data_IF_171855139927
#
_entry.id   IF_171855139927
#
_cell.length_a   1.000
_cell.length_b   1.000
_cell.length_c   1.000
_cell.angle_alpha   90.00
_cell.angle_beta   90.00
_cell.angle_gamma   90.00
#
_symmetry.space_group_name_H-M   'P 1'
#
loop_
_entity.id
_entity.type
_entity.pdbx_description
1 polymer ?
#
# COMPACT_ATOMS: atom_id res chain seq x y z
N UNK A 1 49.41 34.67 3.19
CA UNK A 1 48.62 33.65 2.19
C UNK A 1 48.19 32.60 2.77
N UNK A 2 46.57 32.98 2.82
CA UNK A 2 45.98 31.90 4.19
C UNK A 2 45.05 30.86 2.65
N UNK A 3 45.43 30.11 2.87
CA UNK A 3 44.49 29.07 2.53
C UNK A 3 43.23 28.27 3.01
N UNK A 4 42.19 28.94 2.54
CA UNK A 4 41.03 28.47 2.77
C UNK A 4 41.11 26.90 2.64
N UNK A 5 40.82 26.24 3.30
CA UNK A 5 40.56 24.66 3.52
C UNK A 5 39.25 25.15 3.28
N UNK A 6 38.72 24.88 1.97
CA UNK A 6 37.70 24.48 1.39
C UNK A 6 36.86 22.98 1.64
N UNK A 7 36.58 22.60 2.54
CA UNK A 7 35.86 21.46 3.43
C UNK A 7 34.55 21.62 2.58
N UNK A 8 34.62 21.09 1.17
CA UNK A 8 33.66 20.42 1.00
C UNK A 8 32.76 19.71 1.71
N UNK A 9 32.21 19.74 2.51
CA UNK A 9 31.44 19.37 3.30
C UNK A 9 30.33 18.76 1.80
N UNK A 10 30.76 17.58 1.39
CA UNK A 10 29.75 16.70 0.72
C UNK A 10 29.18 15.97 1.81
N UNK A 11 27.97 16.72 2.10
CA UNK A 11 26.81 16.14 2.80
C UNK A 11 25.98 15.23 1.67
N UNK A 12 27.04 13.75 1.60
CA UNK A 12 26.11 12.70 1.34
C UNK A 12 25.19 12.88 1.91
N UNK A 13 23.99 13.47 1.36
CA UNK A 13 22.71 13.61 1.87
C UNK A 13 22.39 11.85 1.86
N UNK A 14 22.72 11.00 3.13
CA UNK A 14 22.17 10.13 2.81
C UNK A 14 20.91 9.70 3.20
N UNK A 15 20.30 9.78 2.07
CA UNK A 15 18.56 9.65 1.69
C UNK A 15 18.50 8.47 2.80
N UNK A 16 18.34 8.77 3.90
CA UNK A 16 17.60 8.40 5.18
C UNK A 16 16.54 8.39 4.27
N UNK A 17 16.44 6.33 3.78
CA UNK A 17 15.03 6.32 2.75
C UNK A 17 14.17 6.05 4.40
N UNK A 18 13.33 6.87 4.69
CA UNK A 18 12.04 7.60 5.51
C UNK A 18 11.62 5.84 5.62
N UNK A 19 11.90 4.85 6.62
CA UNK A 19 11.12 3.35 6.81
C UNK A 19 9.43 3.84 7.16
N UNK A 20 8.89 4.42 5.40
CA UNK A 20 7.46 4.92 5.62
C UNK A 20 7.15 3.48 6.44
N UNK A 21 6.03 4.00 7.02
CA UNK A 21 5.01 3.16 7.49
C UNK A 21 3.63 3.06 7.22
N UNK A 22 2.96 2.17 6.90
CA UNK A 22 1.07 2.28 6.43
C UNK A 22 0.50 1.38 7.23
N UNK A 23 -0.33 1.46 7.18
CA UNK A 23 -1.56 0.51 8.23
C UNK A 23 -2.69 0.44 7.14
N UNK A 24 -3.22 -0.84 6.90
CA UNK A 24 -4.14 -1.30 6.04
C UNK A 24 -5.10 -1.77 7.47
N UNK A 25 -6.58 -1.54 7.05
CA UNK A 25 -7.46 -1.41 8.20
C UNK A 25 -9.19 -1.69 7.20
N UNK A 26 -8.62 -3.42 6.69
CA UNK A 26 -9.20 -4.43 6.63
C UNK A 26 -11.19 -3.90 7.03
N UNK A 27 -12.13 -3.67 6.11
CA UNK A 27 -13.54 -3.82 6.51
C UNK A 27 -14.50 -4.23 5.58
N UNK A 28 -15.83 -4.21 6.03
CA UNK A 28 -17.20 -5.06 5.20
C UNK A 28 -18.05 -4.00 5.68
N UNK A 29 -18.67 -3.60 4.13
CA UNK A 29 -19.67 -2.71 4.13
C UNK A 29 -20.73 -3.60 3.55
N UNK A 30 -22.35 -3.66 3.97
CA UNK A 30 -23.35 -4.21 3.07
C UNK A 30 -23.20 -3.72 1.94
N UNK A 31 -23.37 -4.55 0.64
CA UNK A 31 -23.86 -3.86 -0.60
C UNK A 31 -24.65 -2.98 -0.69
N UNK A 32 -25.64 -2.60 -0.17
CA UNK A 32 -26.89 -2.17 -0.23
C UNK A 32 -26.42 -0.86 0.31
N UNK A 33 -25.27 -0.35 1.10
CA UNK A 33 -25.11 0.63 1.74
C UNK A 33 -23.43 1.22 0.80
N UNK A 34 -22.82 0.34 -0.13
CA UNK A 34 -21.41 0.66 -0.35
C UNK A 34 -22.18 1.86 -1.03
N UNK A 35 -22.86 2.25 -1.85
CA UNK A 35 -23.26 3.64 -2.91
C UNK A 35 -22.89 4.87 -2.09
N UNK A 36 -23.61 4.62 -0.90
CA UNK A 36 -23.70 5.77 0.52
C UNK A 36 -22.40 6.06 0.96
N UNK A 37 -21.71 4.87 1.59
CA UNK A 37 -20.85 4.62 2.01
C UNK A 37 -20.05 5.26 1.21
N UNK A 38 -19.28 4.97 -0.24
CA UNK A 38 -18.44 5.94 -1.12
C UNK A 38 -18.99 7.46 -1.08
N UNK A 39 -19.80 7.94 -1.52
CA UNK A 39 -20.02 9.34 -1.48
C UNK A 39 -19.76 9.95 -0.42
N UNK A 40 -20.32 9.31 0.93
CA UNK A 40 -19.67 9.76 2.04
C UNK A 40 -18.03 10.28 2.53
N UNK A 41 -17.33 9.08 1.94
CA UNK A 41 -16.05 9.05 1.95
C UNK A 41 -15.47 9.98 0.89
N UNK A 42 -15.84 9.63 -0.15
CA UNK A 42 -15.37 10.66 -1.25
C UNK A 42 -15.72 12.14 -0.99
N UNK A 43 -16.66 12.81 -0.18
CA UNK A 43 -17.13 14.19 0.26
C UNK A 43 -16.55 14.34 1.14
N UNK A 44 -16.46 13.29 2.34
CA UNK A 44 -16.03 14.12 3.09
C UNK A 44 -14.53 13.37 4.45
N UNK A 45 -14.66 12.04 4.25
CA UNK A 45 -13.30 11.10 4.51
C UNK A 45 -11.90 11.71 3.41
N UNK A 46 -12.12 12.30 2.47
CA UNK A 46 -11.12 12.32 1.34
C UNK A 46 -10.63 14.02 2.11
N UNK A 47 -11.37 14.41 1.69
CA UNK A 47 -11.12 16.21 2.40
C UNK A 47 -10.42 15.95 3.89
N UNK A 48 -11.16 15.37 5.01
CA UNK A 48 -10.33 15.13 6.05
C UNK A 48 -9.04 14.65 6.22
N UNK A 49 -8.84 13.57 5.49
CA UNK A 49 -7.35 12.94 4.87
C UNK A 49 -6.26 13.91 4.56
N UNK A 50 -6.75 14.96 3.27
CA UNK A 50 -6.14 16.05 2.64
C UNK A 50 -5.54 17.27 3.78
N UNK A 51 -6.36 17.18 5.11
CA UNK A 51 -5.74 18.15 5.73
C UNK A 51 -4.93 17.69 6.53
N UNK A 52 -5.11 16.22 7.29
CA UNK A 52 -4.10 15.63 7.56
C UNK A 52 -2.82 15.20 7.10
N UNK A 53 -3.01 15.26 5.53
CA UNK A 53 -1.51 15.43 5.10
C UNK A 53 -0.64 16.95 5.13
N UNK A 54 -2.31 18.18 4.75
CA UNK A 54 -1.16 19.40 4.92
C UNK A 54 -0.99 19.72 6.11
N UNK A 55 -1.39 18.95 7.23
CA UNK A 55 -1.11 19.17 8.75
C UNK A 55 0.46 18.19 9.29
N UNK A 56 0.79 17.71 8.28
CA UNK A 56 1.45 16.72 8.35
C UNK A 56 1.40 15.42 9.50
N UNK A 57 0.30 15.10 10.00
CA UNK A 57 -0.25 14.05 10.76
C UNK A 57 -0.34 12.51 10.08
N UNK A 58 -0.54 12.57 8.65
CA UNK A 58 -0.11 11.34 7.93
C UNK A 58 0.59 11.78 6.70
N UNK A 59 1.12 10.70 5.83
CA UNK A 59 1.66 10.78 4.46
C UNK A 59 1.05 10.67 3.51
N UNK A 60 0.11 10.18 3.74
CA UNK A 60 -1.02 9.93 2.55
C UNK A 60 -2.32 9.04 2.95
N UNK A 61 -3.81 8.49 2.40
CA UNK A 61 -4.36 7.88 2.59
C UNK A 61 -5.20 7.24 1.20
N UNK A 62 -5.61 6.41 1.32
CA UNK A 62 -6.18 5.98 0.58
C UNK A 62 -7.61 5.22 1.06
N UNK A 63 -8.81 5.21 0.20
CA UNK A 63 -10.32 4.04 0.24
C UNK A 63 -9.83 2.92 -0.55
N UNK A 64 -9.91 1.69 -0.72
CA UNK A 64 -9.90 0.33 -1.62
C UNK A 64 -11.08 -0.11 -1.73
N UNK A 65 -11.53 -0.44 -2.98
CA UNK A 65 -12.70 -1.28 -2.88
C UNK A 65 -12.21 -2.52 -3.40
N UNK A 66 -12.66 -3.93 -3.19
CA UNK A 66 -11.87 -4.96 -3.60
C UNK A 66 -12.97 -5.37 -4.70
N UNK A 67 -12.09 -5.83 -5.98
CA UNK A 67 -12.69 -6.05 -7.58
C UNK A 67 -13.02 -7.94 -6.89
N UNK A 68 -14.57 -7.57 -7.37
CA UNK A 68 -14.95 -8.93 -7.19
C UNK A 68 -14.47 -10.31 -7.98
N UNK A 69 -14.21 -11.67 -7.37
CA UNK A 69 -13.69 -12.67 -8.09
C UNK A 69 -12.43 -12.31 -8.13
N UNK A 70 -11.62 -11.37 -7.77
CA UNK A 70 -10.20 -11.39 -7.80
C UNK A 70 -9.37 -11.48 -6.56
N UNK A 71 -9.57 -12.24 -5.93
CA UNK A 71 -8.64 -13.00 -4.59
C UNK A 71 -9.15 -14.31 -4.10
N UNK A 72 -8.63 -14.77 -2.96
CA UNK A 72 -9.73 -16.13 -2.35
C UNK A 72 -10.88 -15.77 -1.88
N UNK A 73 -11.78 -16.72 -1.93
CA UNK A 73 -13.21 -16.73 -1.97
C UNK A 73 -13.56 -16.72 -0.43
N UNK A 74 -12.95 -17.11 0.07
CA UNK A 74 -12.47 -17.08 2.31
C UNK A 74 -12.94 -15.53 2.13
N UNK A 75 -12.18 -15.23 1.59
CA UNK A 75 -11.45 -13.51 2.29
C UNK A 75 -13.01 -12.48 1.38
N UNK A 76 -14.03 -12.98 0.69
CA UNK A 76 -14.87 -11.81 0.52
C UNK A 76 -15.35 -11.08 0.99
N UNK A 77 -15.84 -11.43 2.38
CA UNK A 77 -16.31 -10.85 3.51
C UNK A 77 -15.70 -9.32 3.58
N UNK A 78 -14.58 -9.26 3.30
CA UNK A 78 -13.67 -7.50 3.30
C UNK A 78 -13.61 -7.40 1.57
N UNK A 79 -14.50 -6.14 1.71
CA UNK A 79 -14.83 -5.53 0.18
C UNK A 79 -13.88 -4.22 0.26
N UNK A 80 -13.98 -3.70 1.25
CA UNK A 80 -13.27 -2.64 1.77
C UNK A 80 -11.65 -2.49 2.06
N UNK A 81 -10.79 -1.30 2.14
CA UNK A 81 -9.58 -2.04 2.66
C UNK A 81 -9.38 -0.23 2.71
N UNK A 82 -9.04 0.60 4.04
CA UNK A 82 -8.49 1.43 4.48
C UNK A 82 -7.11 1.67 4.55
N UNK A 83 -5.77 2.65 3.81
CA UNK A 83 -4.02 2.38 3.35
C UNK A 83 -4.15 4.03 4.12
N UNK A 84 -3.58 3.82 5.32
CA UNK A 84 -3.16 4.67 6.19
C UNK A 84 -1.54 4.99 6.12
N UNK A 85 -0.62 5.95 5.39
CA UNK A 85 0.53 6.28 5.34
C UNK A 85 0.98 6.64 6.12
N UNK A 86 2.10 6.82 7.04
CA UNK A 86 3.29 7.57 8.11
C UNK A 86 4.29 7.71 7.21
N UNK A 87 5.08 8.59 7.83
CA UNK A 87 6.42 9.14 7.31
C UNK A 87 7.28 8.25 8.13
N UNK A 88 7.56 7.36 9.10
CA UNK A 88 7.82 6.68 9.79
C UNK A 88 6.75 5.84 11.10
N UNK A 89 7.69 4.92 11.52
CA UNK A 89 7.67 3.49 12.82
C UNK A 89 6.87 5.22 14.00
N UNK A 90 7.69 5.61 14.28
CA UNK A 90 7.87 6.62 15.47
C UNK A 90 6.75 7.96 15.10
N UNK A 91 6.43 8.30 14.02
CA UNK A 91 4.85 8.83 13.58
C UNK A 91 4.00 8.33 13.99
N UNK A 92 3.96 7.12 13.82
CA UNK A 92 2.82 6.12 13.67
C UNK A 92 2.67 5.75 15.72
N UNK A 93 3.73 5.64 16.49
CA UNK A 93 3.26 5.18 17.18
C UNK A 93 2.96 6.80 18.13
N UNK A 94 3.56 7.65 18.24
CA UNK A 94 2.88 9.04 18.61
C UNK A 94 1.60 9.83 17.25
N UNK A 95 0.77 9.18 16.24
CA UNK A 95 0.19 9.76 15.77
C UNK A 95 -1.05 9.85 16.81
N UNK A 96 -1.65 11.18 16.33
CA UNK A 96 -3.07 12.15 16.95
C UNK A 96 -4.30 11.60 16.00
N UNK A 97 -5.11 11.59 16.89
CA UNK A 97 -6.45 11.51 16.12
C UNK A 97 -6.47 12.52 14.95
N UNK A 98 -6.64 12.39 13.37
CA UNK A 98 -6.71 13.41 12.60
C UNK A 98 -8.10 13.13 12.02
N UNK A 99 -9.26 12.20 12.00
CA UNK A 99 -9.95 11.76 11.58
C UNK A 99 -11.67 12.40 12.77
N UNK A 100 -11.52 13.57 12.29
CA UNK A 100 -12.83 13.58 13.69
C UNK A 100 -13.84 14.95 12.77
N UNK A 101 -15.08 14.33 12.16
CA UNK A 101 -15.90 14.97 11.84
C UNK A 101 -16.66 16.17 12.33
N UNK A 102 -17.03 15.91 13.87
CA UNK A 102 -17.15 16.92 14.48
C UNK A 102 -16.60 18.00 14.72
N UNK A 103 -15.20 18.02 14.74
CA UNK A 103 -14.31 19.19 14.56
C UNK A 103 -14.33 19.75 13.62
N UNK A 104 -14.23 19.43 12.67
CA UNK A 104 -14.51 19.18 10.85
C UNK A 104 -15.82 20.32 10.56
N UNK A 105 -16.60 19.82 10.86
CA UNK A 105 -17.96 19.80 9.70
C UNK A 105 -18.93 20.14 11.04
N UNK A 106 -18.75 19.96 12.47
CA UNK A 106 -19.82 20.37 13.45
C UNK A 106 -20.83 19.13 13.39
N UNK A 107 -20.17 17.67 12.49
CA UNK A 107 -21.41 16.77 12.79
C UNK A 107 -20.77 15.71 13.37
N UNK A 108 -21.06 15.13 14.51
CA UNK A 108 -20.74 13.54 14.98
C UNK A 108 -20.19 12.79 14.08
N UNK A 109 -19.53 11.61 13.88
CA UNK A 109 -19.21 10.59 13.16
C UNK A 109 -20.34 10.03 13.26
N UNK A 110 -20.79 9.62 13.99
CA UNK A 110 -21.54 8.45 13.97
C UNK A 110 -23.12 9.17 13.36
N UNK A 111 -23.47 10.37 13.36
CA UNK A 111 -24.28 10.98 12.52
C UNK A 111 -23.84 11.28 11.26
N UNK A 112 -22.80 11.27 10.71
CA UNK A 112 -21.92 11.48 9.43
C UNK A 112 -22.45 10.20 8.59
N UNK A 113 -22.27 9.20 9.31
CA UNK A 113 -22.09 8.09 9.13
C UNK A 113 -22.92 6.76 9.65
N UNK A 114 -23.91 7.30 10.13
CA UNK A 114 -24.88 6.41 10.85
C UNK A 114 -25.81 5.79 10.09
N UNK A 115 -26.09 6.23 8.80
CA UNK A 115 -26.79 5.11 8.11
C UNK A 115 -26.14 4.11 6.76
N UNK A 116 -24.72 3.75 7.24
CA UNK A 116 -24.25 2.79 7.04
C UNK A 116 -23.07 1.90 8.24
N UNK A 117 -23.22 0.80 7.83
CA UNK A 117 -23.20 -0.64 8.58
C UNK A 117 -21.53 -0.80 8.28
N UNK A 118 -20.40 -1.16 9.10
CA UNK A 118 -19.00 -0.78 8.76
C UNK A 118 -18.55 -1.96 9.70
N UNK A 119 -18.32 -3.09 9.67
CA UNK A 119 -17.59 -4.09 10.44
C UNK A 119 -16.42 -3.78 10.05
N UNK A 120 -15.24 -3.58 10.70
CA UNK A 120 -13.97 -3.64 11.07
C UNK A 120 -13.29 -4.41 11.27
N UNK A 121 -12.10 -5.28 10.63
CA UNK A 121 -11.71 -6.65 10.97
C UNK A 121 -9.79 -5.98 11.52
N UNK A 122 -9.57 -5.24 12.25
CA UNK A 122 -8.67 -4.90 12.68
C UNK A 122 -7.65 -3.95 12.15
N UNK A 123 -6.10 -3.60 12.37
CA UNK A 123 -5.21 -2.61 12.03
C UNK A 123 -3.72 -3.36 11.35
N UNK A 124 -3.87 -3.78 10.40
CA UNK A 124 -2.66 -4.82 10.34
C UNK A 124 -1.18 -3.41 9.35
N UNK A 125 -0.34 -3.47 10.65
CA UNK A 125 1.19 -2.31 10.17
C UNK A 125 2.27 -3.04 9.69
N UNK A 126 2.41 -2.16 8.64
CA UNK A 126 3.55 -2.75 7.60
C UNK A 126 4.65 -1.48 7.92
N UNK A 127 6.18 -1.93 7.78
CA UNK A 127 7.29 -1.13 7.37
C UNK A 127 7.27 -1.24 5.84
N UNK A 128 7.33 -0.27 5.20
CA UNK A 128 8.31 -0.18 3.77
C UNK A 128 9.28 -0.23 3.68
N UNK A 129 10.31 -1.59 3.48
CA UNK A 129 11.44 -2.21 2.66
C UNK A 129 11.97 -1.69 1.47
N UNK A 130 11.48 -1.38 0.32
CA UNK A 130 11.29 -0.82 -0.80
C UNK A 130 10.44 -0.54 -1.48
N UNK A 131 10.64 0.83 -2.55
CA UNK A 131 9.09 1.34 -3.23
C UNK A 131 9.48 1.46 -4.32
N UNK A 132 9.26 1.79 -5.49
CA UNK A 132 9.51 2.45 -6.73
C UNK A 132 7.88 3.22 -7.16
N UNK A 133 7.96 4.40 -7.28
CA UNK A 133 6.97 5.40 -8.13
C UNK A 133 6.83 6.01 -9.15
N UNK A 134 6.04 6.34 -9.84
CA UNK A 134 6.41 6.89 -11.03
C UNK A 134 5.15 8.08 -11.13
N UNK A 135 5.09 9.01 -12.21
CA UNK A 135 4.23 10.32 -12.29
C UNK A 135 2.55 9.43 -12.40
N UNK A 136 2.37 7.82 -12.87
CA UNK A 136 1.32 7.33 -13.67
C UNK A 136 0.21 7.76 -12.19
N UNK A 137 -0.98 7.49 -12.41
CA UNK A 137 -2.00 7.62 -11.38
C UNK A 137 -2.54 5.85 -11.72
N UNK A 138 -2.51 5.45 -10.10
CA UNK A 138 -3.16 3.88 -10.26
C UNK A 138 -4.66 4.59 -9.97
N UNK A 139 -5.01 3.39 -10.47
CA UNK A 139 -6.87 2.81 -10.45
C UNK A 139 -7.10 1.82 -9.94
N UNK A 140 -5.91 0.77 -9.77
CA UNK A 140 -5.87 -0.36 -9.42
C UNK A 140 -4.52 -0.79 -8.70
N UNK A 141 -4.64 -1.44 -7.89
CA UNK A 141 -3.32 -2.71 -7.06
C UNK A 141 -3.66 -3.82 -7.02
N UNK A 142 -2.81 -4.63 -7.33
CA UNK A 142 -2.36 -6.48 -6.82
C UNK A 142 -1.89 -6.43 -5.42
N UNK A 143 -2.24 -6.56 -4.34
CA UNK A 143 -1.89 -6.85 -2.77
C UNK A 143 -1.56 -8.10 -2.90
N UNK A 144 -0.47 -8.36 -2.26
CA UNK A 144 0.29 -10.18 -2.55
C UNK A 144 0.74 -10.80 -1.03
N UNK A 145 0.33 -11.38 -0.36
CA UNK A 145 0.45 -11.67 0.45
C UNK A 145 1.33 -13.35 0.62
N UNK A 146 3.05 -13.33 1.45
CA UNK A 146 3.33 -14.55 1.66
C UNK A 146 4.07 -14.97 2.78
N UNK A 147 3.97 -16.44 2.95
CA UNK A 147 5.15 -16.68 4.23
C UNK A 147 6.24 -17.31 3.30
N UNK A 148 7.78 -16.40 3.20
CA UNK A 148 8.97 -16.78 2.93
C UNK A 148 9.46 -17.87 3.50
N UNK A 149 10.46 -19.08 3.04
CA UNK A 149 11.23 -19.59 3.87
C UNK A 149 12.15 -18.87 4.56
N UNK A 150 12.95 -17.59 4.11
CA UNK A 150 13.29 -16.55 4.64
C UNK A 150 13.01 -15.22 4.24
N UNK A 151 12.54 -14.61 5.32
CA UNK A 151 12.42 -12.61 4.81
C UNK A 151 13.73 -11.71 3.94
N UNK A 152 14.31 -12.24 4.82
CA UNK A 152 15.66 -11.10 4.35
C UNK A 152 15.75 -11.88 2.98
N UNK A 153 16.23 -13.25 2.51
CA UNK A 153 16.66 -13.73 1.37
C UNK A 153 15.69 -13.45 0.19
N UNK A 154 14.33 -13.95 0.45
CA UNK A 154 12.83 -13.24 -0.42
C UNK A 154 13.12 -12.00 -0.83
N UNK A 155 13.29 -11.11 -0.01
CA UNK A 155 13.41 -9.62 -0.11
C UNK A 155 14.56 -9.63 -1.19
N UNK A 156 16.11 -9.75 -0.53
CA UNK A 156 17.16 -9.59 -1.73
C UNK A 156 16.74 -10.14 -2.86
N UNK A 157 15.75 -11.31 -3.46
CA UNK A 157 15.64 -11.51 -4.55
C UNK A 157 14.58 -10.87 -5.30
N UNK A 158 13.65 -10.32 -4.21
CA UNK A 158 12.72 -9.42 -4.80
C UNK A 158 13.41 -8.07 -5.48
N UNK A 159 14.62 -7.91 -4.61
CA UNK A 159 14.87 -6.46 -4.94
C UNK A 159 15.70 -6.45 -6.75
N UNK A 160 16.51 -7.77 -6.54
CA UNK A 160 17.26 -7.54 -7.45
C UNK A 160 15.99 -7.86 -8.81
N UNK A 161 14.96 -8.71 -8.63
CA UNK A 161 13.33 -8.66 -9.63
C UNK A 161 13.40 -7.23 -9.93
N UNK A 162 12.76 -6.54 -9.00
CA UNK A 162 11.95 -4.86 -8.74
C UNK A 162 12.97 -4.50 -10.15
N UNK A 163 14.80 -4.21 -9.66
CA UNK A 163 15.34 -3.60 -10.42
C UNK A 163 15.98 -3.51 -11.35
N UNK A 164 15.49 -5.24 -12.28
CA UNK A 164 15.48 -5.18 -13.52
C UNK A 164 14.40 -4.66 -14.28
N UNK A 165 13.13 -4.71 -13.86
CA UNK A 165 12.13 -3.87 -14.35
C UNK A 165 11.55 -2.43 -14.07
N UNK A 166 11.89 -1.75 -13.29
CA UNK A 166 11.96 -0.15 -12.34
C UNK A 166 12.04 0.33 -14.17
N UNK A 167 12.99 0.23 -14.88
CA UNK A 167 12.58 1.42 -16.02
C UNK A 167 12.01 1.08 -17.09
N UNK A 168 11.24 -0.02 -16.36
CA UNK A 168 10.10 -0.19 -18.04
C UNK A 168 8.85 0.54 -17.32
N UNK A 169 8.45 0.24 -15.95
CA UNK A 169 7.30 0.25 -15.05
C UNK A 169 6.81 1.09 -16.02
N UNK A 170 6.42 2.44 -16.13
CA UNK A 170 5.95 3.55 -16.83
C UNK A 170 5.35 3.14 -18.02
N UNK A 171 6.07 2.87 -19.14
CA UNK A 171 5.68 2.57 -20.21
C UNK A 171 4.67 1.30 -20.42
N UNK A 172 4.75 0.27 -18.85
CA UNK A 172 4.21 -0.73 -18.93
C UNK A 172 2.66 -0.68 -18.18
N UNK A 173 2.19 0.87 -17.68
CA UNK A 173 1.41 1.59 -17.09
C UNK A 173 1.20 0.92 -15.65
N UNK A 174 2.65 0.66 -15.28
CA UNK A 174 2.66 0.25 -13.55
C UNK A 174 3.41 1.57 -13.00
N UNK A 175 2.28 1.63 -12.32
CA UNK A 175 2.43 3.28 -11.33
C UNK A 175 3.00 3.32 -10.09
N UNK A 176 3.17 2.07 -9.28
CA UNK A 176 3.68 1.72 -8.00
C UNK A 176 4.45 0.20 -7.86
N UNK A 177 5.34 0.19 -7.56
CA UNK A 177 5.52 -1.49 -7.11
C UNK A 177 6.26 -1.29 -5.48
N UNK A 178 6.29 -1.91 -4.55
CA UNK A 178 6.76 -2.18 -3.57
C UNK A 178 6.97 -3.16 -2.72
N UNK A 179 7.52 -3.69 -1.39
CA UNK A 179 7.57 -4.53 -0.59
C UNK A 179 7.63 -3.54 0.75
N UNK A 180 6.51 -4.80 2.32
CA UNK A 180 6.97 -4.54 2.93
C UNK A 180 6.87 -5.60 4.03
N UNK A 181 7.10 -5.57 5.55
CA UNK A 181 7.12 -6.46 6.44
C UNK A 181 6.10 -6.17 7.51
N UNK A 182 5.42 -7.24 7.83
CA UNK A 182 4.51 -6.47 8.97
C UNK A 182 5.15 -6.51 9.96
N UNK A 183 4.60 -5.30 11.07
CA UNK A 183 5.25 -5.26 12.44
C UNK A 183 4.01 -5.46 13.60
N UNK A 184 2.96 -5.14 13.01
CA UNK A 184 1.70 -5.68 14.01
C UNK A 184 0.57 -6.15 13.27
N UNK A 185 -0.30 -6.70 13.71
CA UNK A 185 0.11 -8.00 14.79
C UNK A 185 1.32 -8.98 14.41
N UNK A 186 1.89 -9.61 15.62
CA UNK A 186 3.30 -10.61 15.09
C UNK A 186 2.24 -12.12 15.93
N UNK A 187 2.15 -12.56 14.45
CA UNK A 187 0.83 -13.57 14.67
C UNK A 187 1.76 -14.46 13.29
N UNK A 188 1.70 -16.04 13.82
CA UNK A 188 2.32 -16.86 12.89
C UNK A 188 1.78 -17.22 11.61
N UNK A 189 0.11 -16.78 11.84
CA UNK A 189 -1.23 -17.57 10.99
C UNK A 189 -1.20 -16.18 9.85
N UNK A 190 -0.26 -14.94 10.08
CA UNK A 190 -0.58 -14.08 9.30
C UNK A 190 1.04 -13.81 8.25
N UNK A 191 0.59 -13.80 6.95
CA UNK A 191 2.04 -13.60 6.09
C UNK A 191 3.12 -12.27 6.53
N UNK A 192 4.08 -12.80 6.99
CA UNK A 192 4.75 -11.44 7.53
C UNK A 192 5.52 -10.48 6.33
N UNK A 193 5.25 -10.95 4.86
CA UNK A 193 6.26 -10.44 4.01
C UNK A 193 4.65 -9.98 2.95
N UNK A 194 4.93 -8.69 2.13
CA UNK A 194 3.60 -8.36 1.46
C UNK A 194 4.46 -7.38 0.36
N UNK A 195 3.73 -7.37 -0.84
CA UNK A 195 4.09 -6.68 -1.64
C UNK A 195 2.65 -5.89 -2.41
N UNK A 196 3.31 -5.39 -2.99
CA UNK A 196 2.09 -4.36 -3.96
C UNK A 196 2.48 -3.72 -5.86
N UNK A 197 1.40 -3.98 -6.28
CA UNK A 197 1.87 -3.99 -8.27
C UNK A 197 0.59 -2.95 -8.43
N UNK A 198 0.61 -1.61 -8.60
CA UNK A 198 -0.68 -1.01 -8.32
C UNK A 198 -0.19 -0.23 -10.28
N UNK A 199 -1.12 -0.50 -10.69
CA UNK A 199 -1.54 -0.32 -12.47
C UNK A 199 -2.50 1.09 -12.87
N UNK A 200 -2.44 1.85 -13.81
CA UNK A 200 -3.94 1.96 -14.43
C UNK A 200 -5.06 1.74 -14.54
N UNK A 201 -4.72 0.70 -15.42
CA UNK A 201 -6.29 -0.07 -16.44
C UNK A 201 -6.05 -1.32 -15.37
N UNK A 202 -7.16 -2.34 -15.54
CA UNK A 202 -7.33 -3.60 -14.94
C UNK A 202 -6.54 -4.54 -16.28
N UNK A 203 -6.62 -4.47 -17.62
CA UNK A 203 -5.85 -4.53 -19.13
C UNK A 203 -4.26 -5.52 -18.27
N UNK A 204 -3.96 -3.74 -17.67
CA UNK A 204 -2.39 -3.57 -17.35
C UNK A 204 -2.16 -5.60 -16.18
N UNK A 205 -3.29 -5.25 -15.08
CA UNK A 205 -3.48 -5.80 -13.79
C UNK A 205 -3.68 -7.70 -14.47
N UNK A 206 -4.84 -8.01 -15.60
CA UNK A 206 -4.31 -8.92 -15.87
C UNK A 206 -3.51 -9.58 -16.79
N UNK A 207 -2.66 -8.58 -17.88
CA UNK A 207 -1.08 -8.92 -18.10
C UNK A 207 -0.21 -9.11 -16.99
N UNK A 208 -0.29 -8.33 -15.90
CA UNK A 208 0.40 -8.47 -14.54
C UNK A 208 0.71 -10.43 -14.08
N UNK A 209 -1.01 -10.49 -13.84
CA UNK A 209 -1.18 -11.84 -13.33
C UNK A 209 -0.72 -12.97 -14.46
N UNK A 210 -0.81 -12.66 -15.95
CA UNK A 210 -0.54 -13.44 -17.08
C UNK A 210 0.99 -13.74 -16.99
N UNK A 211 1.60 -13.13 -16.17
CA UNK A 211 3.13 -12.36 -16.20
C UNK A 211 3.94 -12.12 -18.06
N UNK A 212 2.75 -11.31 -17.99
CA UNK A 212 3.12 -10.22 -19.29
C UNK A 212 3.70 -9.00 -19.15
N UNK A 213 3.11 -8.01 -18.20
CA UNK A 213 3.30 -6.56 -18.29
C UNK A 213 5.04 -6.34 -17.97
N UNK A 214 5.27 -5.29 -17.02
CA UNK A 214 6.89 -5.13 -16.64
C UNK A 214 7.08 -5.95 -16.21
N UNK A 215 6.78 -7.52 -15.31
CA UNK A 215 7.59 -8.95 -15.31
C UNK A 215 8.47 -9.59 -16.36
N UNK A 216 7.47 -9.29 -17.70
CA UNK A 216 7.89 -10.32 -18.38
C UNK A 216 9.18 -10.34 -19.09
N UNK A 217 10.13 -9.42 -19.19
CA UNK A 217 11.54 -9.38 -18.84
C UNK A 217 12.59 -9.79 -17.75
N UNK A 218 11.94 -10.03 -16.81
CA UNK A 218 12.71 -11.05 -15.54
C UNK A 218 13.03 -12.20 -16.07
N UNK A 219 13.98 -11.94 -15.41
CA UNK A 219 15.42 -13.28 -15.45
C UNK A 219 14.53 -14.56 -15.06
N UNK A 220 14.34 -15.39 -15.43
CA UNK A 220 14.02 -16.81 -15.09
C UNK A 220 14.62 -17.49 -14.13
N UNK A 221 15.91 -16.98 -14.00
CA UNK A 221 16.99 -17.91 -12.87
C UNK A 221 16.29 -17.00 -11.51
N UNK A 222 15.71 -15.41 -11.41
CA UNK A 222 15.07 -14.95 -10.19
C UNK A 222 14.11 -15.49 -9.53
N UNK A 223 13.39 -15.37 -10.93
CA UNK A 223 11.96 -16.17 -10.85
C UNK A 223 11.83 -17.64 -10.06
N UNK A 224 13.03 -18.42 -10.88
CA UNK A 224 13.02 -19.72 -9.99
C UNK A 224 13.62 -19.56 -8.46
N UNK A 225 14.47 -18.64 -8.16
CA UNK A 225 14.89 -18.03 -7.03
C UNK A 225 13.91 -17.41 -6.19
N UNK A 226 13.41 -16.80 -6.52
CA UNK A 226 11.93 -16.14 -5.76
C UNK A 226 10.85 -17.63 -5.32
N UNK A 227 10.46 -18.08 -6.35
CA UNK A 227 9.84 -19.13 -6.00
C UNK A 227 10.31 -20.42 -5.28
N UNK A 228 11.58 -20.64 -4.98
CA UNK A 228 12.38 -21.55 -3.92
C UNK A 228 12.40 -20.66 -2.39
N UNK A 229 12.05 -19.48 -1.95
CA UNK A 229 11.95 -18.79 -0.77
C UNK A 229 10.37 -18.49 -1.17
N UNK A 230 9.62 -18.95 -1.52
CA UNK A 230 8.19 -19.04 -1.23
C UNK A 230 7.94 -20.33 -2.23
N UNK A 231 7.51 -20.95 -0.96
CA UNK A 231 7.31 -22.71 -1.37
C UNK A 231 5.86 -22.97 -2.19
N UNK A 232 4.87 -22.14 -1.00
CA UNK A 232 3.68 -21.95 -1.29
C UNK A 232 2.93 -21.02 -2.13
N UNK A 233 4.50 -20.28 -2.36
CA UNK A 233 3.71 -19.19 -3.88
C UNK A 233 3.23 -17.74 -2.26
N UNK A 234 2.22 -17.25 -3.19
CA UNK A 234 1.13 -15.96 -2.88
C UNK A 234 0.70 -16.94 -1.94
N UNK A 235 -0.10 -16.65 -0.12
CA UNK A 235 -1.14 -17.07 0.63
C UNK A 235 -2.33 -16.70 -0.36
N UNK A 236 -2.21 -14.98 0.16
CA UNK A 236 -3.36 -14.31 -0.51
C UNK A 236 -2.77 -13.23 -1.63
N UNK A 237 -3.53 -13.10 -2.87
CA UNK A 237 -3.49 -12.07 -3.73
C UNK A 237 -4.71 -11.75 -4.32
N UNK A 238 -5.05 -10.62 -3.76
CA UNK A 238 -6.19 -9.79 -3.77
C UNK A 238 -6.03 -8.14 -5.12
N UNK A 239 -6.91 -8.21 -6.27
CA UNK A 239 -7.17 -6.63 -6.78
C UNK A 239 -7.90 -5.73 -6.01
N UNK A 240 -7.68 -4.72 -5.65
CA UNK A 240 -8.07 -3.58 -5.26
C UNK A 240 -8.34 -2.32 -6.51
N UNK A 241 -9.39 -1.95 -5.97
CA UNK A 241 -9.60 -0.11 -6.79
C UNK A 241 -9.53 0.79 -6.19
N UNK A 242 -9.47 1.79 -6.41
CA UNK A 242 -9.11 3.21 -5.84
C UNK A 242 -10.29 4.06 -6.01
N UNK A 243 -10.88 3.66 -5.12
CA UNK A 243 -12.23 4.43 -4.84
C UNK A 243 -11.86 5.88 -4.10
N UNK A 244 -10.64 6.53 -3.67
CA UNK A 244 -10.72 7.69 -3.51
C UNK A 244 -8.88 8.08 -2.67
N UNK A 245 -8.43 8.52 -2.87
CA UNK A 245 -6.92 8.74 -2.21
C UNK A 245 -6.29 10.21 -2.15
N UNK A 246 -5.99 10.33 -1.69
CA UNK A 246 -5.18 12.19 -1.51
C UNK A 246 -3.87 12.25 -2.10
N UNK A 247 -3.58 11.27 -3.21
CA UNK A 247 -2.68 11.35 -4.21
C UNK A 247 -3.22 11.17 -5.78
#
# INVERSE_FOLDING_TARGET
>A
MKKILSLCFLLSSLFVVSQQTFVLNPAMVNPEDAENFEMLIKKYGKKMAEDAVNDGLIQGWALLKRVPGMGKVEDEKINYLWVVAYESPKKYVNRQSWFNTEKKYGIPGEILFGGVDVERYGSFVYKTEKRYDNSLKAKFIIFNWTFPKNINSAMNVADKISSSFQKDMKKEGMASWGMATRIIPQDSDLAPLFFWDAYENMEQVIDHLMYKAAIKNVDQNLLSQLQEELPDGWDSRIVWEFVSSTN
#
